data_IF_033799759773
#
_entry.id   IF_033799759773
#
_cell.length_a   1.000
_cell.length_b   1.000
_cell.length_c   1.000
_cell.angle_alpha   90.00
_cell.angle_beta   90.00
_cell.angle_gamma   90.00
#
_symmetry.space_group_name_H-M   'P 1'
#
loop_
_entity.id
_entity.type
_entity.pdbx_description
1 polymer ?
#
# COMPACT_ATOMS: atom_id res chain seq x y z
N UNK A 1 -13.98 17.19 20.26
CA UNK A 1 -12.55 16.23 20.58
C UNK A 1 -12.56 16.28 18.91
N UNK A 2 -11.05 16.54 18.44
CA UNK A 2 -10.78 16.19 16.90
C UNK A 2 -11.03 15.00 16.40
N UNK A 3 -11.49 14.31 15.52
CA UNK A 3 -11.54 12.84 15.26
C UNK A 3 -10.46 12.87 14.04
N UNK A 4 -9.28 12.28 14.25
CA UNK A 4 -8.45 12.06 13.36
C UNK A 4 -8.91 10.59 12.45
N UNK A 5 -8.25 10.75 11.10
CA UNK A 5 -8.88 9.73 10.37
C UNK A 5 -7.29 8.71 10.31
N UNK A 6 -7.41 7.66 10.00
CA UNK A 6 -6.56 6.44 9.65
C UNK A 6 -5.95 6.49 8.43
N UNK A 7 -7.36 6.31 7.12
CA UNK A 7 -7.22 6.38 5.65
C UNK A 7 -6.99 8.04 5.20
N UNK A 8 -6.58 7.97 3.81
CA UNK A 8 -6.78 9.05 3.26
C UNK A 8 -8.25 8.78 2.51
N UNK A 9 -9.05 7.97 2.30
CA UNK A 9 -10.16 7.34 1.71
C UNK A 9 -11.12 7.90 2.39
N UNK A 10 -11.16 7.68 4.31
CA UNK A 10 -12.08 8.29 5.26
C UNK A 10 -11.97 9.46 5.66
N UNK A 11 -10.70 10.58 4.57
CA UNK A 11 -10.39 11.79 5.25
C UNK A 11 -11.23 12.59 3.99
N UNK A 12 -10.78 11.95 2.69
CA UNK A 12 -11.55 12.79 1.74
C UNK A 12 -13.22 12.43 1.34
N UNK A 13 -13.70 11.35 2.05
CA UNK A 13 -14.87 11.36 2.51
C UNK A 13 -15.73 12.33 3.40
N UNK A 14 -14.98 12.59 4.49
CA UNK A 14 -15.39 13.54 5.51
C UNK A 14 -15.40 15.11 4.89
N UNK A 15 -14.18 15.26 4.02
CA UNK A 15 -14.10 16.69 3.27
C UNK A 15 -15.08 16.42 2.28
N UNK A 16 -16.06 15.43 1.62
CA UNK A 16 -16.91 15.48 0.47
C UNK A 16 -17.84 16.12 1.21
N UNK A 17 -18.18 15.07 2.38
CA UNK A 17 -19.65 15.55 3.18
C UNK A 17 -19.38 16.69 3.76
N UNK A 18 -18.26 17.18 4.51
CA UNK A 18 -18.50 18.57 4.70
C UNK A 18 -18.59 19.35 3.83
N UNK A 19 -18.25 19.28 2.96
CA UNK A 19 -18.23 20.34 1.51
C UNK A 19 -19.76 19.80 0.96
N UNK A 20 -20.06 19.01 0.82
CA UNK A 20 -21.35 18.72 0.10
C UNK A 20 -21.34 18.30 -1.37
N UNK A 21 -20.16 17.84 -1.59
CA UNK A 21 -19.54 17.28 -2.86
C UNK A 21 -18.99 15.86 -3.16
N UNK A 22 -19.59 15.02 -4.22
CA UNK A 22 -19.30 13.95 -4.59
C UNK A 22 -17.80 13.40 -3.65
N UNK A 23 -17.28 11.92 -3.23
CA UNK A 23 -16.31 11.67 -2.88
C UNK A 23 -15.32 11.62 -4.26
N UNK A 24 -15.86 11.31 -5.79
CA UNK A 24 -14.71 11.43 -6.76
C UNK A 24 -14.40 12.60 -7.20
N UNK A 25 -15.30 13.91 -6.94
CA UNK A 25 -15.33 15.30 -7.57
C UNK A 25 -13.37 15.63 -6.41
N UNK A 26 -14.10 15.37 -5.03
CA UNK A 26 -12.73 15.96 -4.08
C UNK A 26 -10.97 14.66 -4.27
N UNK A 27 -11.70 13.29 -4.62
CA UNK A 27 -10.79 12.47 -5.01
C UNK A 27 -9.90 12.95 -6.50
N UNK A 28 -10.59 13.12 -7.06
CA UNK A 28 -10.00 13.83 -8.55
C UNK A 28 -9.23 15.01 -8.09
N UNK A 29 -9.65 15.97 -7.64
CA UNK A 29 -9.23 17.22 -6.93
C UNK A 29 -8.24 17.00 -6.43
N UNK A 30 -7.96 16.65 -5.19
CA UNK A 30 -6.60 16.07 -4.52
C UNK A 30 -5.36 15.36 -5.61
N UNK A 31 -5.42 14.28 -6.20
CA UNK A 31 -5.05 13.83 -7.12
C UNK A 31 -4.45 14.61 -7.96
N UNK A 32 -5.28 15.39 -8.59
CA UNK A 32 -4.72 16.35 -9.59
C UNK A 32 -3.79 17.84 -9.01
N UNK A 33 -3.44 17.93 -7.58
CA UNK A 33 -2.83 18.35 -6.90
C UNK A 33 -1.72 18.11 -6.53
N UNK A 34 -1.94 16.56 -6.22
CA UNK A 34 -0.60 16.08 -5.40
C UNK A 34 0.36 15.71 -6.60
N UNK A 35 -0.37 15.11 -7.98
CA UNK A 35 0.51 15.28 -8.96
C UNK A 35 1.48 16.43 -9.68
N UNK A 36 0.65 17.72 -8.90
CA UNK A 36 1.90 19.40 -9.57
C UNK A 36 2.74 19.17 -7.88
N UNK A 37 2.82 17.96 -7.34
CA UNK A 37 4.19 18.68 -6.40
C UNK A 37 3.31 18.82 -4.89
N UNK A 38 2.05 18.75 -5.09
CA UNK A 38 1.22 19.30 -3.67
C UNK A 38 1.04 18.25 -2.86
N UNK A 39 1.30 18.44 -1.57
CA UNK A 39 1.17 17.12 -0.61
C UNK A 39 -0.16 16.80 -0.13
N UNK A 40 -0.54 15.38 0.18
CA UNK A 40 -1.77 15.22 0.49
C UNK A 40 -2.69 15.96 1.24
N UNK A 41 -2.15 15.98 2.58
CA UNK A 41 -2.92 17.25 3.32
C UNK A 41 -2.59 18.57 3.24
N UNK A 42 -1.64 18.98 2.52
CA UNK A 42 -1.50 20.28 1.81
C UNK A 42 -3.40 20.57 1.35
N UNK A 43 -3.04 19.72 -0.24
CA UNK A 43 -4.40 20.08 -0.82
C UNK A 43 -5.74 19.65 -0.17
N UNK A 44 -5.61 18.97 0.56
CA UNK A 44 -6.91 18.71 1.89
C UNK A 44 -7.25 19.97 2.72
N UNK A 45 -6.41 20.64 2.98
CA UNK A 45 -6.24 22.10 3.58
C UNK A 45 -7.05 22.67 2.76
N UNK A 46 -6.29 23.06 1.50
CA UNK A 46 -6.56 23.92 0.48
C UNK A 46 -8.11 24.22 -0.44
N UNK A 47 -8.71 22.60 -0.54
CA UNK A 47 -9.97 22.29 -1.01
C UNK A 47 -10.86 23.12 0.02
N UNK A 48 -10.22 22.96 1.76
CA UNK A 48 -10.94 22.85 2.91
C UNK A 48 -11.26 24.36 3.23
N UNK A 49 -10.33 25.11 2.17
CA UNK A 49 -10.44 26.72 2.63
C UNK A 49 -11.45 26.71 1.94
N UNK A 50 -11.13 26.62 0.58
CA UNK A 50 -12.33 27.19 -0.64
C UNK A 50 -13.66 27.17 -0.05
N UNK A 51 -14.37 25.90 0.67
CA UNK A 51 -15.19 26.06 0.82
C UNK A 51 -15.76 26.17 2.46
N UNK A 52 -14.77 27.12 2.54
CA UNK A 52 -14.73 27.27 4.12
C UNK A 52 -14.87 26.59 5.48
N UNK A 53 -14.11 25.78 5.00
CA UNK A 53 -13.94 24.95 6.43
C UNK A 53 -12.67 24.63 7.02
N UNK A 54 -12.97 24.45 8.28
CA UNK A 54 -12.20 24.56 9.29
C UNK A 54 -11.11 23.71 8.90
N UNK A 55 -9.92 23.84 8.28
CA UNK A 55 -8.82 23.16 8.07
C UNK A 55 -7.97 22.74 9.01
N UNK A 56 -7.76 22.52 10.14
CA UNK A 56 -7.39 22.13 11.15
C UNK A 56 -8.29 20.61 11.53
N UNK A 57 -9.73 20.78 11.02
CA UNK A 57 -10.54 19.47 10.98
C UNK A 57 -9.81 18.06 10.66
N UNK A 58 -8.91 18.08 9.58
CA UNK A 58 -8.52 17.37 8.57
C UNK A 58 -7.36 17.15 8.33
N UNK A 59 -7.64 15.57 9.54
CA UNK A 59 -5.52 15.34 9.84
C UNK A 59 -5.44 14.08 10.09
N UNK A 60 -4.43 13.70 9.40
CA UNK A 60 -4.42 11.72 9.94
C UNK A 60 -3.37 11.46 10.95
N UNK A 61 -3.35 10.36 11.47
CA UNK A 61 -2.95 9.98 12.66
C UNK A 61 -2.06 8.95 12.31
N UNK A 62 -0.79 9.55 11.70
CA UNK A 62 0.48 8.22 11.21
C UNK A 62 1.12 7.40 12.15
N UNK A 63 1.01 8.13 13.50
CA UNK A 63 1.77 6.75 14.92
C UNK A 63 0.86 5.48 14.91
N UNK A 64 -0.52 6.38 14.63
CA UNK A 64 -1.71 5.34 14.63
C UNK A 64 -2.05 4.36 13.86
N UNK A 65 -1.42 4.76 12.42
CA UNK A 65 -1.32 3.97 11.03
C UNK A 65 -0.24 3.26 11.05
N UNK A 66 0.95 3.02 11.98
CA UNK A 66 1.93 2.58 12.35
C UNK A 66 1.74 1.72 12.97
N UNK A 67 0.95 1.54 14.38
CA UNK A 67 0.47 0.71 15.53
C UNK A 67 -0.34 -0.42 14.82
N UNK A 68 -1.19 0.49 14.06
CA UNK A 68 -1.95 -0.82 13.33
C UNK A 68 -1.64 -1.94 12.76
N UNK A 69 -1.05 -1.23 11.90
CA UNK A 69 -0.17 -2.41 10.91
C UNK A 69 0.70 -3.20 11.46
N UNK A 70 1.67 -2.71 12.55
CA UNK A 70 2.57 -3.60 13.43
C UNK A 70 1.62 -4.57 14.22
N UNK A 71 0.23 -4.07 14.35
CA UNK A 71 -0.54 -5.37 15.24
C UNK A 71 -1.36 -6.26 14.50
N UNK A 72 -1.79 -6.20 13.05
CA UNK A 72 -2.01 -6.91 12.02
C UNK A 72 -0.91 -7.57 11.75
N UNK A 73 0.11 -7.54 11.65
CA UNK A 73 1.32 -8.21 11.17
C UNK A 73 2.14 -8.83 12.49
N UNK A 74 1.72 -8.78 13.62
CA UNK A 74 2.31 -9.82 14.77
C UNK A 74 1.74 -10.61 15.21
N UNK A 75 -0.16 -10.64 14.98
CA UNK A 75 -1.42 -11.38 15.40
C UNK A 75 -1.05 -12.18 14.97
N UNK A 76 -0.36 -13.34 13.45
CA UNK A 76 -0.34 -14.25 13.15
C UNK A 76 0.24 -14.23 11.83
N UNK A 77 1.53 -15.07 12.33
CA UNK A 77 2.74 -15.64 10.90
C UNK A 77 2.22 -16.03 10.15
N UNK A 78 1.39 -16.66 9.58
CA UNK A 78 0.83 -17.20 8.47
C UNK A 78 0.02 -16.26 7.80
N UNK A 79 -0.48 -15.82 8.20
CA UNK A 79 -1.62 -14.52 7.85
C UNK A 79 -0.65 -13.16 7.26
N UNK A 80 0.54 -13.02 7.80
CA UNK A 80 1.70 -12.06 7.49
C UNK A 80 2.00 -12.44 6.37
N UNK A 81 2.44 -13.97 6.38
CA UNK A 81 3.17 -14.35 5.28
C UNK A 81 1.90 -14.50 3.49
N UNK A 82 0.66 -14.55 4.29
CA UNK A 82 -0.40 -14.55 2.97
C UNK A 82 -0.54 -12.79 2.56
N UNK A 83 -0.10 -12.12 3.56
CA UNK A 83 -0.66 -10.66 3.18
C UNK A 83 0.70 -10.19 2.65
N UNK A 84 1.86 -11.06 2.94
CA UNK A 84 3.24 -10.86 2.39
C UNK A 84 3.15 -10.92 0.41
N UNK A 85 2.36 -12.08 0.60
CA UNK A 85 2.58 -12.90 -1.08
C UNK A 85 2.11 -11.97 -1.76
N UNK A 86 0.16 -11.62 -1.53
CA UNK A 86 -0.55 -11.24 -1.73
C UNK A 86 0.14 -9.55 -2.71
N UNK A 87 0.35 -8.85 -1.67
CA UNK A 87 1.05 -7.77 -1.93
C UNK A 87 2.03 -8.00 -3.18
N UNK A 88 3.29 -8.92 -2.99
CA UNK A 88 4.20 -9.10 -3.53
C UNK A 88 3.76 -9.89 -5.41
N UNK A 89 2.66 -10.11 -5.46
CA UNK A 89 1.78 -10.15 -6.75
C UNK A 89 0.96 -9.16 -7.32
N UNK A 90 0.47 -8.26 -6.28
CA UNK A 90 0.07 -6.90 -6.74
C UNK A 90 1.09 -6.16 -7.34
N UNK A 91 2.07 -5.74 -6.70
CA UNK A 91 3.29 -5.29 -7.18
C UNK A 91 3.79 -5.47 -8.48
N UNK A 92 3.85 -6.86 -8.73
CA UNK A 92 3.87 -7.30 -10.53
C UNK A 92 2.86 -7.08 -11.30
N UNK A 93 2.03 -7.23 -10.56
CA UNK A 93 0.50 -6.82 -11.88
C UNK A 93 0.42 -5.95 -12.63
N UNK A 94 -0.01 -5.82 -14.02
CA UNK A 94 -0.06 -4.88 -14.27
C UNK A 94 -1.62 -4.07 -14.45
N UNK A 95 -1.41 -2.23 -14.76
CA UNK A 95 -2.52 -1.73 -14.62
C UNK A 95 -3.27 -1.57 -13.28
N UNK A 96 -4.71 -1.68 -13.34
CA UNK A 96 -5.30 -1.22 -11.85
C UNK A 96 -5.47 -2.18 -10.59
N UNK A 97 -4.84 -3.08 -10.85
CA UNK A 97 -4.63 -4.39 -9.74
C UNK A 97 -3.10 -3.80 -9.02
N UNK A 98 -2.05 -2.42 -9.84
CA UNK A 98 -1.02 -3.15 -9.28
C UNK A 98 -0.68 -1.97 -8.30
N UNK A 99 -0.41 -2.62 -6.84
CA UNK A 99 -0.18 -2.26 -5.67
C UNK A 99 0.65 -0.92 -5.77
N UNK A 100 0.78 -0.10 -5.48
CA UNK A 100 1.89 0.91 -5.54
C UNK A 100 3.09 0.80 -5.19
N UNK A 101 4.39 0.55 -5.97
CA UNK A 101 5.65 0.20 -5.15
C UNK A 101 6.25 1.34 -3.96
N UNK A 102 5.83 2.16 -3.93
CA UNK A 102 5.91 2.80 -2.88
C UNK A 102 5.72 2.49 -1.37
N UNK A 103 4.66 2.42 -1.80
CA UNK A 103 3.39 1.16 -0.18
C UNK A 103 3.86 -0.05 0.11
N UNK A 104 4.40 -0.33 -1.23
CA UNK A 104 4.96 -1.90 -0.96
C UNK A 104 6.47 -1.79 -0.06
N UNK A 105 7.15 -0.76 -0.09
CA UNK A 105 8.26 -0.57 0.23
C UNK A 105 8.22 -0.14 1.93
N UNK A 106 7.00 0.47 1.74
CA UNK A 106 6.67 0.94 3.12
C UNK A 106 6.55 -0.20 4.26
N UNK A 107 5.60 -1.15 3.53
CA UNK A 107 5.10 -2.52 4.10
C UNK A 107 6.53 -3.15 4.34
N UNK A 108 7.60 -3.68 3.25
CA UNK A 108 8.41 -4.18 3.63
C UNK A 108 9.74 -4.01 4.64
N UNK A 109 9.39 -2.50 4.98
CA UNK A 109 10.43 -1.83 5.46
C UNK A 109 9.45 -2.23 7.27
N UNK A 110 8.67 -2.13 7.28
CA UNK A 110 7.80 -2.15 8.53
C UNK A 110 7.75 -3.59 9.07
N UNK A 111 7.87 -4.99 8.38
CA UNK A 111 7.71 -5.89 7.68
C UNK A 111 9.31 -6.17 8.59
N UNK A 112 10.31 -5.95 8.04
CA UNK A 112 11.82 -5.56 8.79
C UNK A 112 11.95 -5.62 10.52
N UNK A 113 10.68 -4.54 10.59
CA UNK A 113 11.05 -4.05 12.24
C UNK A 113 10.27 -5.19 13.10
N UNK A 114 9.58 -6.32 12.66
CA UNK A 114 8.60 -7.26 13.54
C UNK A 114 9.54 -8.38 13.31
N UNK A 115 10.18 -8.36 14.80
CA UNK A 115 10.64 -9.26 15.35
C UNK A 115 10.37 -9.90 16.26
N UNK A 116 9.42 -11.77 15.72
CA UNK A 116 10.02 -12.80 16.16
C UNK A 116 8.06 -12.35 16.47
N UNK A 117 7.34 -12.33 15.15
CA UNK A 117 5.76 -12.80 15.09
C UNK A 117 5.32 -14.38 15.91
N UNK A 118 4.09 -14.13 16.46
CA UNK A 118 4.14 -15.77 17.58
C UNK A 118 3.95 -16.51 16.15
N UNK A 119 4.49 -17.84 16.01
CA UNK A 119 3.74 -19.33 15.26
C UNK A 119 3.00 -19.59 15.56
N UNK A 120 2.05 -18.79 16.08
CA UNK A 120 0.74 -19.92 16.62
C UNK A 120 -0.17 -19.26 15.28
N UNK A 121 -0.28 -20.50 14.97
CA UNK A 121 -1.26 -20.54 13.67
C UNK A 121 -2.74 -20.89 14.33
N UNK A 122 -3.58 -19.49 14.30
CA UNK A 122 -4.96 -19.84 14.62
C UNK A 122 -5.67 -19.92 13.21
N UNK A 123 -6.22 -21.04 12.93
CA UNK A 123 -6.90 -21.05 11.96
C UNK A 123 -8.22 -20.08 11.84
N UNK A 124 -7.94 -18.90 11.30
CA UNK A 124 -8.52 -17.56 10.66
C UNK A 124 -8.74 -18.21 9.45
N UNK A 125 -10.39 -17.60 8.86
CA UNK A 125 -10.98 -17.62 7.68
C UNK A 125 -10.58 -16.83 6.67
N UNK A 126 -10.31 -17.50 5.03
CA UNK A 126 -10.08 -16.61 3.97
C UNK A 126 -10.68 -15.24 3.75
N UNK A 127 -11.88 -15.28 4.26
CA UNK A 127 -12.10 -13.48 4.32
C UNK A 127 -11.22 -12.23 5.31
N UNK A 128 -11.14 -13.26 7.11
CA UNK A 128 -10.65 -12.07 7.48
C UNK A 128 -9.17 -12.06 6.88
N UNK A 129 -8.48 -12.91 6.20
CA UNK A 129 -7.14 -12.09 5.22
C UNK A 129 -6.89 -11.31 4.72
N UNK A 130 -8.67 -11.86 3.31
CA UNK A 130 -8.66 -10.58 2.75
C UNK A 130 -8.97 -9.38 3.03
N UNK A 131 -9.76 -9.07 4.45
CA UNK A 131 -10.27 -7.61 4.89
C UNK A 131 -9.01 -7.42 5.34
N UNK A 132 -8.06 -8.00 6.23
CA UNK A 132 -6.71 -7.73 6.87
C UNK A 132 -6.06 -7.26 5.77
N UNK A 133 -5.52 -8.23 4.61
CA UNK A 133 -4.78 -7.28 3.42
C UNK A 133 -5.46 -6.28 2.99
N UNK A 134 -6.64 -5.95 2.94
CA UNK A 134 -7.34 -4.52 2.09
C UNK A 134 -6.46 -3.70 2.94
N UNK A 135 -7.13 -3.82 4.70
CA UNK A 135 -6.24 -2.84 5.61
C UNK A 135 -5.33 -2.32 5.75
N UNK A 136 -3.88 -3.53 5.25
CA UNK A 136 -2.24 -3.08 5.05
C UNK A 136 -2.48 -1.81 3.79
N UNK A 137 -3.26 -2.41 2.87
CA UNK A 137 -3.34 -1.74 1.55
C UNK A 137 -3.59 -0.08 1.81
N UNK A 138 -4.62 -0.13 2.29
CA UNK A 138 -5.05 1.20 2.98
C UNK A 138 -4.71 1.94 4.12
N UNK A 139 -3.91 1.28 4.40
CA UNK A 139 -2.60 2.15 6.09
C UNK A 139 -1.68 2.26 4.95
N UNK A 140 -0.96 1.43 4.23
CA UNK A 140 0.43 1.55 3.66
C UNK A 140 0.09 3.12 2.51
N UNK A 141 -0.54 2.78 1.62
CA UNK A 141 -1.17 3.69 0.71
C UNK A 141 -1.00 4.96 1.08
N UNK A 142 -2.39 5.04 2.57
CA UNK A 142 -2.01 6.79 2.94
C UNK A 142 -0.19 7.06 3.88
N UNK A 143 -0.11 5.94 4.44
CA UNK A 143 1.35 6.31 5.15
C UNK A 143 2.22 7.04 4.25
N UNK A 144 2.24 6.21 2.66
CA UNK A 144 3.59 6.99 1.89
C UNK A 144 2.68 8.45 1.08
N UNK A 145 1.74 8.34 1.43
CA UNK A 145 1.19 9.71 0.76
C UNK A 145 1.04 10.82 2.08
N UNK A 146 0.88 10.43 3.27
CA UNK A 146 1.75 11.49 4.23
C UNK A 146 3.22 11.71 4.13
N UNK A 147 3.83 10.31 4.11
CA UNK A 147 5.26 10.57 4.68
C UNK A 147 6.00 11.06 3.29
N UNK A 148 5.92 11.05 1.62
CA UNK A 148 6.62 11.24 0.62
C UNK A 148 5.89 12.46 0.11
N UNK A 149 6.76 13.44 -0.64
CA UNK A 149 6.49 14.33 -1.78
C UNK A 149 6.22 13.39 -2.79
N UNK A 150 5.08 14.13 -3.74
CA UNK A 150 4.57 13.83 -4.88
C UNK A 150 4.84 14.37 -5.76
N UNK A 151 4.79 13.81 -7.31
CA UNK A 151 5.04 14.13 -8.26
C UNK A 151 3.94 13.84 -9.68
N UNK A 152 3.92 14.00 -10.55
CA UNK A 152 3.68 13.66 -11.90
C UNK A 152 4.42 11.66 -12.10
N UNK A 153 5.50 12.58 -11.82
CA UNK A 153 6.74 11.06 -11.84
C UNK A 153 6.62 10.07 -10.99
N UNK A 154 6.04 10.26 -9.95
CA UNK A 154 5.89 9.28 -8.40
C UNK A 154 6.90 10.24 -7.76
N UNK A 155 7.08 10.14 -6.67
CA UNK A 155 7.89 10.10 -5.52
C UNK A 155 9.12 10.97 -6.01
N UNK A 156 9.13 12.15 -5.02
CA UNK A 156 10.16 13.12 -5.57
C UNK A 156 11.26 13.32 -4.18
N UNK A 157 10.79 13.31 -3.36
CA UNK A 157 11.34 13.73 -1.93
C UNK A 157 10.21 12.90 -0.51
N UNK A 158 10.50 13.41 0.83
CA UNK A 158 10.31 13.37 1.93
C UNK A 158 9.31 14.46 2.26
N UNK A 159 8.22 14.56 2.32
CA UNK A 159 7.59 15.62 3.15
C UNK A 159 7.90 15.95 3.77
N UNK A 160 8.23 17.65 3.80
CA UNK A 160 8.27 18.56 5.06
C UNK A 160 7.83 17.97 6.16
N UNK A 161 6.36 17.91 6.23
CA UNK A 161 5.53 18.00 7.87
C UNK A 161 5.95 16.20 8.16
N UNK A 162 6.39 15.26 7.72
CA UNK A 162 7.03 14.36 8.07
C UNK A 162 7.32 14.23 9.31
N UNK A 163 6.50 13.14 9.92
CA UNK A 163 7.19 12.80 11.63
C UNK A 163 8.53 12.76 11.85
N UNK A 164 9.26 13.26 12.58
CA UNK A 164 10.88 13.01 12.84
C UNK A 164 11.38 11.42 13.28
N UNK A 165 9.89 10.87 14.24
CA UNK A 165 10.30 9.23 14.22
C UNK A 165 10.03 8.68 12.97
N UNK A 166 8.93 8.95 11.82
CA UNK A 166 8.64 8.05 10.74
C UNK A 166 9.91 8.98 9.25
N UNK A 167 10.55 9.88 9.57
CA UNK A 167 11.74 10.07 8.48
C UNK A 167 12.36 9.09 7.92
N UNK A 168 13.45 8.50 8.61
CA UNK A 168 14.03 7.27 8.31
C UNK A 168 13.35 6.33 7.60
N UNK A 169 11.99 5.72 7.89
CA UNK A 169 11.05 5.03 7.13
C UNK A 169 10.42 5.23 5.16
N UNK A 170 10.18 7.03 5.70
CA UNK A 170 10.48 7.73 4.39
C UNK A 170 11.55 8.01 3.22
N UNK A 171 12.67 8.10 4.44
CA UNK A 171 14.23 7.97 3.61
C UNK A 171 14.01 7.00 2.99
N UNK A 172 14.20 5.52 3.22
CA UNK A 172 14.12 4.72 2.58
C UNK A 172 13.57 4.28 1.86
N UNK A 173 11.97 4.48 1.41
CA UNK A 173 10.92 4.51 0.75
C UNK A 173 11.17 5.58 -0.41
N UNK A 174 11.71 6.61 -0.07
CA UNK A 174 12.46 7.40 -1.79
C UNK A 174 13.28 7.05 -2.28
N UNK A 175 14.25 6.26 -1.07
CA UNK A 175 15.40 5.79 -1.90
C UNK A 175 15.35 4.82 -2.75
N UNK A 176 14.30 3.77 -1.97
CA UNK A 176 13.77 2.35 -3.23
C UNK A 176 13.09 2.91 -4.38
N UNK A 177 12.08 3.86 -4.08
CA UNK A 177 11.83 3.99 -5.47
C UNK A 177 12.68 4.96 -6.47
N UNK A 178 13.61 5.38 -6.11
CA UNK A 178 14.30 6.18 -7.06
C UNK A 178 15.17 5.45 -7.51
N UNK A 179 15.67 4.13 -7.12
CA UNK A 179 16.14 2.85 -7.55
C UNK A 179 15.70 2.37 -8.67
N UNK A 180 14.01 2.15 -8.22
CA UNK A 180 12.93 1.62 -9.15
C UNK A 180 12.47 2.50 -10.15
N UNK A 181 12.71 3.15 -9.95
CA UNK A 181 12.75 4.75 -10.99
C UNK A 181 13.82 4.86 -11.90
N UNK A 182 14.98 4.20 -11.39
CA UNK A 182 16.17 5.00 -12.29
C UNK A 182 16.27 2.80 -13.25
N UNK A 183 15.38 1.78 -13.08
CA UNK A 183 15.27 0.33 -13.27
C UNK A 183 16.34 -0.72 -12.61
N UNK A 184 16.06 -0.05 -11.87
CA UNK A 184 16.76 -0.80 -10.50
C UNK A 184 16.19 -1.69 -9.88
N UNK A 185 16.13 -2.79 -9.18
CA UNK A 185 16.08 -3.39 -7.70
C UNK A 185 16.48 -4.13 -7.25
N UNK A 186 16.60 -3.81 -5.33
CA UNK A 186 16.81 -4.74 -4.37
C UNK A 186 15.84 -5.47 -4.43
N UNK A 187 16.50 -7.34 -4.22
CA UNK A 187 16.46 -8.35 -4.16
C UNK A 187 15.97 -8.71 -2.91
N UNK A 188 14.64 -9.06 -2.93
CA UNK A 188 13.73 -9.15 -1.37
C UNK A 188 14.64 -10.56 -0.43
N UNK A 189 15.33 -11.07 -1.13
CA UNK A 189 15.93 -12.13 -0.89
C UNK A 189 17.07 -12.17 -0.26
N UNK A 190 18.14 -11.89 -1.04
CA UNK A 190 19.42 -11.06 -0.82
C UNK A 190 20.08 -9.94 -0.38
N UNK A 191 18.75 -9.35 -0.87
CA UNK A 191 19.33 -7.37 -0.44
C UNK A 191 20.38 -6.81 -1.72
N UNK A 192 20.55 -8.08 -2.73
CA UNK A 192 21.32 -7.03 -4.18
C UNK A 192 20.89 -6.25 -4.42
N UNK A 193 21.27 -5.64 -5.82
CA UNK A 193 20.56 -4.46 -6.09
C UNK A 193 20.92 -5.27 -7.81
N UNK A 194 19.92 -5.06 -8.15
CA UNK A 194 19.78 -6.01 -9.93
C UNK A 194 18.90 -5.28 -10.70
N UNK A 195 19.30 -5.27 -12.07
CA UNK A 195 18.04 -4.59 -13.38
C UNK A 195 16.47 -5.10 -12.87
N UNK A 196 15.68 -4.30 -13.30
CA UNK A 196 13.88 -4.67 -12.54
C UNK A 196 13.76 -5.75 -13.38
N UNK A 197 14.49 -5.75 -15.01
CA UNK A 197 14.14 -6.52 -16.22
C UNK A 197 15.21 -7.96 -15.69
N UNK A 198 15.29 -8.30 -14.97
CA UNK A 198 16.37 -9.42 -13.98
C UNK A 198 16.09 -10.30 -13.53
N UNK A 199 14.52 -9.35 -13.17
CA UNK A 199 13.60 -9.67 -11.64
C UNK A 199 12.73 -10.55 -11.91
N UNK A 200 12.08 -11.66 -11.18
CA UNK A 200 11.51 -12.16 -11.45
C UNK A 200 10.82 -12.06 -9.98
N UNK A 201 9.29 -12.69 -9.66
CA UNK A 201 9.09 -12.81 -8.50
C UNK A 201 9.63 -11.84 -6.92
N UNK A 202 10.06 -10.52 -7.56
CA UNK A 202 10.52 -9.84 -7.40
C UNK A 202 11.79 -9.99 -6.47
N UNK A 203 12.62 -11.26 -6.93
CA UNK A 203 13.98 -11.55 -6.37
C UNK A 203 14.95 -11.48 -7.82
N UNK A 204 16.04 -11.83 -7.72
CA UNK A 204 17.14 -11.54 -8.54
C UNK A 204 17.31 -13.46 -8.98
N UNK A 205 17.94 -13.62 -10.37
CA UNK A 205 17.85 -14.57 -11.47
C UNK A 205 18.35 -16.07 -10.35
N UNK A 206 19.27 -15.46 -9.49
CA UNK A 206 19.96 -16.54 -8.43
C UNK A 206 19.02 -17.01 -7.43
N UNK A 207 18.47 -16.05 -6.83
CA UNK A 207 17.52 -16.40 -5.91
C UNK A 207 16.33 -17.16 -6.37
N UNK A 208 15.94 -17.15 -7.27
CA UNK A 208 14.71 -17.05 -8.21
C UNK A 208 14.59 -18.75 -8.13
N UNK A 209 16.25 -19.25 -9.33
CA UNK A 209 16.86 -20.43 -10.06
C UNK A 209 16.20 -21.41 -8.38
N UNK A 210 17.19 -20.89 -7.51
CA UNK A 210 17.20 -21.77 -6.27
C UNK A 210 16.17 -22.53 -5.60
N UNK A 211 14.96 -21.71 -5.65
CA UNK A 211 13.43 -21.87 -5.11
C UNK A 211 12.86 -22.69 -6.70
N UNK A 212 13.46 -22.26 -7.77
CA UNK A 212 12.17 -22.73 -8.84
C UNK A 212 12.58 -24.62 -9.61
N UNK A 213 13.88 -24.82 -8.56
CA UNK A 213 14.50 -25.93 -8.62
C UNK A 213 13.27 -26.68 -7.70
N UNK A 214 12.47 -26.33 -7.03
CA UNK A 214 11.38 -27.15 -6.33
C UNK A 214 10.18 -27.43 -6.78
N UNK A 215 9.32 -28.49 -7.20
CA UNK A 215 8.27 -28.86 -7.71
C UNK A 215 7.19 -28.22 -7.50
N UNK A 216 7.29 -26.67 -6.95
CA UNK A 216 6.29 -26.43 -6.07
C UNK A 216 5.16 -25.51 -7.02
N UNK A 217 5.71 -24.98 -7.88
CA UNK A 217 5.65 -24.23 -9.06
C UNK A 217 4.83 -24.86 -9.86
N UNK A 218 4.26 -25.73 -9.96
CA UNK A 218 3.27 -26.56 -11.05
C UNK A 218 1.89 -26.40 -10.00
N UNK A 219 2.03 -26.93 -9.11
CA UNK A 219 0.75 -26.53 -7.90
C UNK A 219 0.20 -25.40 -7.72
N UNK A 220 1.06 -24.01 -7.83
CA UNK A 220 0.54 -22.99 -7.94
C UNK A 220 0.34 -21.83 -9.40
N UNK A 221 0.65 -22.49 -10.02
CA UNK A 221 0.58 -21.96 -11.76
C UNK A 221 -1.01 -22.65 -11.68
N UNK A 222 -1.02 -24.06 -11.30
CA UNK A 222 -2.69 -24.41 -11.58
C UNK A 222 -3.65 -23.42 -10.96
N UNK A 223 -3.59 -22.78 -9.68
CA UNK A 223 -4.55 -22.30 -9.24
C UNK A 223 -4.61 -21.01 -9.85
N UNK A 224 -3.84 -20.46 -10.83
CA UNK A 224 -4.17 -19.21 -11.35
C UNK A 224 -4.97 -18.90 -12.55
N UNK A 225 -6.45 -19.67 -11.35
CA UNK A 225 -7.93 -19.47 -12.84
C UNK A 225 -9.17 -19.11 -12.16
N UNK A 226 -8.66 -18.74 -10.70
CA UNK A 226 -9.90 -17.41 -10.54
C UNK A 226 -9.78 -16.30 -10.77
N UNK A 227 -10.19 -15.97 -11.41
CA UNK A 227 -10.82 -14.58 -12.12
C UNK A 227 -11.48 -13.67 -11.03
N UNK A 228 -10.75 -13.14 -10.26
CA UNK A 228 -11.33 -12.04 -9.14
C UNK A 228 -11.76 -10.89 -10.14
N UNK A 229 -12.85 -11.05 -10.36
CA UNK A 229 -13.82 -10.01 -10.90
C UNK A 229 -14.10 -8.66 -9.46
N UNK A 230 -13.17 -7.67 -10.42
CA UNK A 230 -13.29 -6.49 -8.72
C UNK A 230 -14.44 -6.32 -8.37
N UNK A 231 -14.47 -5.60 -6.99
CA UNK A 231 -15.56 -5.24 -6.00
C UNK A 231 -16.26 -4.35 -7.06
N UNK A 232 -17.75 -5.04 -6.29
CA UNK A 232 -18.96 -4.82 -6.23
C UNK A 232 -19.98 -5.40 -7.71
N UNK A 233 -20.38 -6.00 -8.44
CA UNK A 233 -20.67 -7.01 -9.11
C UNK A 233 -21.05 -8.50 -8.78
N UNK A 234 -22.06 -9.10 -8.17
CA UNK A 234 -22.72 -10.34 -8.41
C UNK A 234 -23.43 -10.43 -9.55
N UNK A 235 -22.71 -10.70 -10.70
CA UNK A 235 -23.49 -11.79 -12.01
C UNK A 235 -24.31 -13.12 -11.69
N UNK A 236 -25.14 -13.34 -10.78
CA UNK A 236 -25.93 -14.81 -10.77
C UNK A 236 -26.23 -15.07 -11.99
N UNK A 237 -24.73 -16.03 -12.53
CA UNK A 237 -25.31 -16.93 -13.44
C UNK A 237 -26.78 -17.99 -13.60
N UNK A 238 -27.93 -17.89 -13.30
CA UNK A 238 -28.58 -18.68 -13.56
C UNK A 238 -28.29 -19.40 -15.03
N UNK A 239 -27.81 -20.48 -14.51
CA UNK A 239 -27.95 -21.18 -16.11
C UNK A 239 -29.37 -21.89 -15.57
N UNK A 240 -30.61 -21.88 -16.30
CA UNK A 240 -31.68 -22.74 -16.87
C UNK A 240 -31.01 -23.36 -18.20
N UNK A 241 -30.54 -24.58 -17.68
CA UNK A 241 -31.01 -25.50 -18.99
C UNK A 241 -30.38 -27.19 -18.08
#
# INVERSE_FOLDING_TARGET
MLRLSLTARDLLQRLANDAGLPYHTIARKVNRMMAKGMGLLESIRDIAEEHGLKENKYRIDVEKIVQEAEQILREDYTQTLMISAVLGQMVEARGREKFPAPAFFAFIEMLSRISDARRDTKSESSTEIEDRTTRIIELMTTLVSVLCEWSEKGVVGVADDCPESLKEMARVVFRKTKLLQGGLWTCISCGDIVNVKETRALMCNNCDSRISRSDIHERFDQMSGRNRIGYGRTTIDENED
#
